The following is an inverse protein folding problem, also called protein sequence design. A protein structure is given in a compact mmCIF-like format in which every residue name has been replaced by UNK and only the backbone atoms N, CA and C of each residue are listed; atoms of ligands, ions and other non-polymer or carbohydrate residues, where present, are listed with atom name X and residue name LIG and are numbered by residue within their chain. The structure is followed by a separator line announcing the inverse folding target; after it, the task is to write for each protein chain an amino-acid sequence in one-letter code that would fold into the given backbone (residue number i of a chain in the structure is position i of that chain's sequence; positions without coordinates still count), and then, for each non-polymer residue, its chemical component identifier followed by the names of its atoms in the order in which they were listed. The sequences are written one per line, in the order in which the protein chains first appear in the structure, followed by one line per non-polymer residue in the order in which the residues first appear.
data_IF_224839881240
#
_entry.id   IF_224839881240
#
_cell.length_a   1.000
_cell.length_b   1.000
_cell.length_c   1.000
_cell.angle_alpha   90.00
_cell.angle_beta   90.00
_cell.angle_gamma   90.00
#
_symmetry.space_group_name_H-M   'P 1'
#
loop_
_entity.id
_entity.type
_entity.pdbx_description
1 polymer ?
#
# COMPACT_ATOMS: atom_id res chain seq x y z
N UNK A 1 -7.93 16.10 -9.88
CA UNK A 1 -7.58 15.23 -10.35
C UNK A 1 -8.59 14.19 -10.40
N UNK A 2 -9.19 13.69 -11.62
CA UNK A 2 -10.11 12.92 -11.77
C UNK A 2 -9.75 11.04 -11.71
N UNK A 3 -10.76 10.61 -10.82
CA UNK A 3 -10.17 8.82 -10.72
C UNK A 3 -9.61 8.37 -12.03
N UNK A 4 -10.50 8.67 -13.06
CA UNK A 4 -9.67 8.47 -14.85
C UNK A 4 -8.03 8.84 -14.59
N UNK A 5 -7.46 9.39 -13.98
CA UNK A 5 -6.34 10.30 -14.31
C UNK A 5 -5.22 9.47 -13.01
N UNK A 6 -6.29 9.04 -11.76
CA UNK A 6 -5.65 7.90 -10.88
C UNK A 6 -5.52 6.43 -11.74
N UNK A 7 -6.35 6.53 -12.67
CA UNK A 7 -6.39 4.25 -13.16
C UNK A 7 -5.35 4.73 -14.52
N UNK A 8 -4.90 5.91 -14.98
CA UNK A 8 -3.57 6.10 -15.92
C UNK A 8 -2.59 6.75 -15.38
N UNK A 9 -1.97 7.13 -13.74
CA UNK A 9 -1.01 6.72 -13.43
C UNK A 9 -0.83 5.38 -12.92
N UNK A 10 -1.36 5.05 -12.45
CA UNK A 10 -1.50 3.24 -11.81
C UNK A 10 -0.84 2.33 -12.89
N UNK A 11 -0.91 2.70 -13.90
CA UNK A 11 -0.45 1.78 -15.54
C UNK A 11 1.09 2.01 -15.34
N UNK A 12 1.33 3.27 -15.27
CA UNK A 12 2.77 3.77 -14.92
C UNK A 12 3.54 2.93 -14.37
N UNK A 13 3.03 2.52 -12.93
CA UNK A 13 4.08 1.88 -11.90
C UNK A 13 4.14 -0.01 -12.17
N UNK A 14 3.06 -0.59 -13.09
CA UNK A 14 2.94 -1.81 -13.22
C UNK A 14 4.14 -2.06 -14.50
N UNK A 15 4.92 -1.18 -15.23
CA UNK A 15 5.65 -1.44 -16.20
C UNK A 15 7.06 -1.30 -15.60
N UNK A 16 7.50 -1.33 -14.32
CA UNK A 16 8.70 -1.43 -14.02
C UNK A 16 9.77 -2.76 -14.09
N UNK A 17 9.35 -3.36 -15.08
CA UNK A 17 10.29 -4.27 -15.90
C UNK A 17 10.45 -4.08 -17.22
N UNK A 18 11.65 -3.65 -17.74
CA UNK A 18 11.99 -3.80 -19.12
C UNK A 18 10.87 -1.90 -20.10
N UNK A 19 11.77 -0.91 -20.09
CA UNK A 19 12.04 -0.18 -20.95
C UNK A 19 13.07 0.80 -21.10
N UNK A 20 14.07 0.42 -20.20
CA UNK A 20 15.24 1.23 -20.87
C UNK A 20 15.88 0.90 -22.29
N UNK A 21 14.86 1.79 -23.70
CA UNK A 21 15.16 1.13 -24.53
C UNK A 21 16.27 2.78 -25.08
N UNK A 22 17.00 3.03 -24.44
CA UNK A 22 18.18 4.34 -24.73
C UNK A 22 19.73 3.10 -24.58
N UNK A 23 19.82 1.77 -25.19
CA UNK A 23 21.31 0.92 -25.49
C UNK A 23 21.00 0.46 -26.77
N UNK A 24 21.18 -0.39 -27.89
CA UNK A 24 20.92 -0.71 -28.93
C UNK A 24 20.38 -1.98 -28.72
N UNK A 25 20.26 -2.51 -30.06
CA UNK A 25 19.76 -4.33 -30.21
C UNK A 25 20.29 -4.93 -28.97
N UNK A 26 21.10 -4.77 -28.41
CA UNK A 26 21.93 -5.54 -27.25
C UNK A 26 21.17 -5.64 -26.34
N UNK A 27 20.13 -5.22 -25.69
CA UNK A 27 19.45 -5.18 -24.44
C UNK A 27 18.03 -5.66 -24.88
N UNK A 28 17.66 -5.56 -25.74
CA UNK A 28 16.75 -6.86 -25.78
C UNK A 28 17.07 -8.04 -26.30
N UNK A 29 18.46 -8.26 -26.78
CA UNK A 29 18.76 -10.01 -27.03
C UNK A 29 19.36 -10.18 -25.85
N UNK A 30 19.90 -9.00 -24.49
CA UNK A 30 19.85 -9.52 -23.17
C UNK A 30 18.51 -10.26 -22.19
N UNK A 31 17.28 -9.57 -22.40
CA UNK A 31 16.25 -9.76 -21.69
C UNK A 31 15.73 -11.27 -22.79
N UNK A 32 15.83 -11.14 -23.74
CA UNK A 32 15.27 -12.32 -24.59
C UNK A 32 16.26 -13.61 -23.96
N UNK A 33 17.14 -13.74 -23.67
CA UNK A 33 18.25 -14.68 -23.09
C UNK A 33 18.04 -15.20 -21.77
N UNK A 34 17.71 -13.94 -21.03
CA UNK A 34 17.09 -14.00 -19.42
C UNK A 34 15.88 -14.44 -19.14
N UNK A 35 14.95 -14.31 -20.08
CA UNK A 35 13.19 -14.73 -19.83
C UNK A 35 13.14 -16.32 -19.67
N UNK A 36 13.73 -17.11 -20.64
CA UNK A 36 13.78 -19.18 -20.27
C UNK A 36 14.19 -19.11 -18.70
N UNK A 37 14.96 -18.02 -18.18
CA UNK A 37 15.35 -18.81 -16.70
C UNK A 37 14.54 -18.06 -15.65
N UNK A 38 13.62 -17.29 -15.88
CA UNK A 38 12.35 -16.45 -14.74
C UNK A 38 11.60 -17.72 -14.32
N UNK A 39 11.02 -17.32 -13.20
CA UNK A 39 10.24 -18.29 -12.79
C UNK A 39 9.24 -17.90 -13.38
N UNK A 40 8.02 -19.12 -13.38
CA UNK A 40 7.03 -19.38 -14.16
C UNK A 40 5.91 -17.97 -14.60
N UNK A 41 5.98 -17.50 -13.29
CA UNK A 41 4.78 -16.12 -12.89
C UNK A 41 5.51 -14.92 -13.25
N UNK A 42 7.00 -14.96 -13.17
CA UNK A 42 7.69 -13.62 -13.34
C UNK A 42 7.21 -14.01 -15.01
N UNK A 43 7.48 -14.99 -15.97
CA UNK A 43 7.88 -14.92 -16.98
C UNK A 43 6.00 -14.75 -17.59
N UNK A 44 5.07 -15.39 -16.87
CA UNK A 44 3.62 -14.99 -17.25
C UNK A 44 3.38 -13.42 -17.42
N UNK A 45 3.68 -13.06 -15.91
CA UNK A 45 3.65 -11.27 -16.20
C UNK A 45 4.00 -10.78 -17.18
N UNK A 46 5.21 -10.99 -17.54
CA UNK A 46 6.60 -10.34 -18.50
C UNK A 46 5.32 -10.11 -20.09
N UNK A 47 5.30 -11.35 -20.33
CA UNK A 47 4.39 -12.46 -21.62
C UNK A 47 3.43 -11.47 -21.78
N UNK A 48 2.58 -11.66 -21.15
CA UNK A 48 0.94 -10.90 -20.65
C UNK A 48 1.09 -9.23 -20.92
N UNK A 49 2.28 -8.66 -20.43
CA UNK A 49 2.31 -7.16 -20.67
C UNK A 49 3.62 -7.22 -21.79
N UNK A 50 3.71 -7.41 -22.37
CA UNK A 50 4.75 -7.87 -24.07
C UNK A 50 3.40 -7.94 -24.92
N UNK A 51 2.46 -8.80 -24.52
CA UNK A 51 0.77 -8.78 -25.46
C UNK A 51 0.33 -7.50 -25.73
N UNK A 52 0.09 -6.43 -24.05
CA UNK A 52 -0.27 -5.23 -24.11
C UNK A 52 0.34 -4.38 -24.84
N UNK A 53 1.49 -4.32 -24.62
CA UNK A 53 1.81 -3.41 -25.89
C UNK A 53 2.17 -3.67 -27.55
N UNK A 54 1.95 -4.68 -27.37
CA UNK A 54 2.16 -5.02 -29.33
C UNK A 54 0.57 -4.64 -29.68
N UNK A 55 -0.32 -4.96 -28.77
CA UNK A 55 -1.91 -4.68 -28.57
C UNK A 55 -2.20 -3.38 -28.97
N UNK A 56 -1.30 -2.50 -28.46
CA UNK A 56 -1.38 -1.00 -28.48
C UNK A 56 -0.96 -0.23 -30.11
N UNK A 57 -1.99 1.03 -29.52
CA UNK A 57 -1.43 1.69 -31.13
C UNK A 57 -0.75 2.87 -30.79
N UNK A 58 -0.12 3.53 -31.83
CA UNK A 58 0.81 4.65 -31.71
C UNK A 58 1.02 5.39 -30.32
N UNK A 59 -0.45 5.95 -30.45
CA UNK A 59 -0.70 7.12 -30.24
C UNK A 59 -0.57 6.76 -28.89
N UNK A 60 -1.27 5.33 -28.43
CA UNK A 60 -1.16 4.66 -26.92
C UNK A 60 -0.04 4.57 -26.45
N UNK A 61 1.25 3.74 -27.19
CA UNK A 61 2.51 4.03 -26.90
C UNK A 61 3.48 5.13 -26.97
N UNK A 62 3.28 6.47 -27.72
CA UNK A 62 3.27 7.59 -27.18
C UNK A 62 3.30 7.82 -25.95
N UNK A 63 1.61 8.20 -25.76
CA UNK A 63 1.42 8.38 -24.34
C UNK A 63 2.06 7.41 -23.15
N UNK A 64 2.57 6.28 -23.36
CA UNK A 64 3.41 5.47 -22.41
C UNK A 64 4.59 6.16 -22.09
N UNK A 65 5.26 6.00 -23.73
CA UNK A 65 6.51 7.07 -23.27
C UNK A 65 6.38 8.55 -22.79
N UNK A 66 5.32 9.20 -22.98
CA UNK A 66 5.55 10.39 -22.21
C UNK A 66 5.26 10.04 -20.62
N UNK A 67 4.43 9.46 -20.45
CA UNK A 67 4.50 8.81 -19.09
C UNK A 67 5.74 8.23 -18.16
N UNK A 68 6.42 7.77 -18.84
CA UNK A 68 7.73 6.97 -18.01
C UNK A 68 8.86 8.05 -18.29
N UNK A 69 8.74 9.51 -19.20
CA UNK A 69 10.08 10.07 -19.34
C UNK A 69 9.42 10.99 -18.01
N UNK A 70 8.31 11.37 -17.54
CA UNK A 70 7.85 12.04 -16.46
C UNK A 70 8.14 10.91 -15.49
N UNK A 71 7.57 9.97 -15.44
CA UNK A 71 8.20 9.11 -14.05
C UNK A 71 9.82 9.34 -14.00
N UNK A 72 10.79 9.53 -14.94
CA UNK A 72 12.28 9.20 -14.84
C UNK A 72 12.53 10.56 -14.47
N UNK A 73 11.94 11.73 -14.76
CA UNK A 73 12.33 13.30 -14.67
C UNK A 73 12.20 13.11 -12.61
N UNK A 74 11.37 12.47 -11.95
CA UNK A 74 10.61 12.57 -10.56
C UNK A 74 12.31 12.34 -10.20
N UNK A 75 12.85 13.51 -8.78
CA UNK A 75 13.36 12.62 -7.88
C UNK A 75 13.12 11.63 -7.00
N UNK A 76 14.28 10.83 -6.67
CA UNK A 76 14.30 9.57 -5.91
C UNK A 76 13.12 9.67 -4.88
N UNK A 77 13.23 10.50 -3.87
CA UNK A 77 12.90 10.36 -2.91
C UNK A 77 10.87 10.61 -3.67
N UNK A 78 10.61 11.53 -4.23
CA UNK A 78 9.17 11.16 -4.92
C UNK A 78 8.71 10.07 -5.52
N UNK A 79 9.42 9.42 -6.45
CA UNK A 79 9.17 7.69 -6.71
C UNK A 79 8.92 7.18 -5.77
N UNK A 80 9.99 6.95 -5.09
CA UNK A 80 9.85 6.56 -3.66
C UNK A 80 8.32 6.43 -2.81
N UNK A 81 8.05 7.46 -2.34
CA UNK A 81 6.63 7.92 -1.81
C UNK A 81 5.74 6.91 -2.86
N UNK A 82 5.91 7.71 -4.16
CA UNK A 82 4.76 7.02 -4.98
C UNK A 82 4.46 5.49 -5.26
N UNK A 83 5.73 4.31 -5.19
CA UNK A 83 6.16 3.21 -4.93
C UNK A 83 5.21 2.92 -3.55
N UNK A 84 5.79 3.63 -2.62
CA UNK A 84 5.05 3.07 -1.15
C UNK A 84 3.92 3.33 -0.91
N UNK A 85 3.12 4.26 -1.30
CA UNK A 85 1.68 4.47 -2.41
C UNK A 85 1.19 3.23 -2.40
N UNK A 86 1.79 2.92 -3.74
CA UNK A 86 1.23 1.61 -4.90
C UNK A 86 0.92 0.01 -3.69
N UNK A 87 2.15 -0.15 -3.12
CA UNK A 87 2.22 -1.06 -2.23
C UNK A 87 1.26 -1.09 -1.48
N UNK A 88 1.25 0.36 -0.72
CA UNK A 88 -0.04 0.19 0.32
C UNK A 88 -1.63 0.19 -0.02
N UNK A 89 -1.30 0.26 -1.71
CA UNK A 89 -2.88 0.36 -2.22
C UNK A 89 -2.78 -1.28 -2.37
N UNK A 90 -2.08 -2.06 -3.02
CA UNK A 90 -2.28 -3.32 -3.30
C UNK A 90 -1.96 -4.24 -2.12
N UNK A 91 -1.88 -3.57 -0.87
CA UNK A 91 -2.31 -4.46 0.15
C UNK A 91 -3.35 -4.31 1.32
N UNK A 92 -4.25 -3.31 0.32
CA UNK A 92 -5.60 -3.27 0.72
C UNK A 92 -6.46 -4.11 0.01
N UNK A 93 -7.47 -4.66 1.03
CA UNK A 93 -8.54 -5.26 0.79
C UNK A 93 -9.36 -5.04 -0.32
N UNK A 94 -10.21 -5.94 -1.19
CA UNK A 94 -11.00 -5.45 -2.08
C UNK A 94 -11.97 -4.32 -1.22
N UNK A 95 -12.76 -4.75 -0.21
CA UNK A 95 -13.71 -3.89 0.37
C UNK A 95 -12.67 -2.30 0.63
N UNK A 96 -11.81 -2.68 0.90
CA UNK A 96 -10.95 -1.17 1.67
C UNK A 96 -10.56 -0.62 0.25
N UNK A 97 -10.15 -1.05 -0.43
CA UNK A 97 -10.61 -0.56 -1.78
C UNK A 97 -11.49 0.22 -2.20
N UNK A 98 -12.71 -0.36 -2.38
CA UNK A 98 -13.83 0.08 -2.95
C UNK A 98 -13.88 1.51 -1.96
N UNK A 99 -14.19 1.41 -0.43
CA UNK A 99 -14.73 2.35 0.09
C UNK A 99 -13.61 3.47 -0.02
N UNK A 100 -12.16 3.34 0.23
CA UNK A 100 -11.53 4.33 -0.52
C UNK A 100 -11.62 5.03 -1.91
N UNK A 101 -11.69 3.94 -2.92
CA UNK A 101 -12.69 5.09 -4.32
C UNK A 101 -14.21 5.78 -4.12
N UNK A 102 -14.75 5.18 -2.76
CA UNK A 102 -16.10 5.97 -2.89
C UNK A 102 -16.03 7.14 -2.33
N UNK A 103 -14.83 7.26 -0.82
CA UNK A 103 -14.60 8.28 -0.51
C UNK A 103 -13.91 8.93 -1.31
N UNK A 104 -12.75 8.94 -2.06
CA UNK A 104 -12.62 9.55 -3.53
C UNK A 104 -14.06 10.92 -4.29
N UNK A 105 -14.73 9.42 -4.79
CA UNK A 105 -15.82 10.15 -5.28
C UNK A 105 -16.42 10.99 -4.63
N UNK A 106 -16.70 11.05 -3.06
CA UNK A 106 -17.55 11.74 -1.97
C UNK A 106 -16.22 13.61 -1.92
N UNK A 107 -15.15 12.97 -2.29
CA UNK A 107 -14.17 14.25 -1.83
C UNK A 107 -13.90 15.14 -3.13
N UNK A 108 -14.14 13.97 -4.30
CA UNK A 108 -14.15 15.32 -5.82
C UNK A 108 -15.98 16.14 -5.54
N UNK A 109 -16.61 15.77 -4.90
CA UNK A 109 -18.13 16.51 -4.92
C UNK A 109 -17.95 17.51 -4.07
N UNK A 110 -17.24 17.79 -2.66
CA UNK A 110 -16.57 19.10 -2.30
C UNK A 110 -16.32 19.98 -2.69
N UNK A 111 -17.37 20.91 -2.33
CA UNK A 111 -16.27 22.67 -2.70
C UNK A 111 -15.37 22.47 -3.04
N UNK A 112 -14.67 24.23 -3.11
CA UNK A 112 -13.20 24.24 -3.28
C UNK A 112 -12.77 24.43 -1.95
N UNK A 113 -13.65 25.01 -0.67
CA UNK A 113 -13.56 25.30 0.64
C UNK A 113 -13.26 24.25 1.40
N UNK A 114 -14.63 23.17 1.08
CA UNK A 114 -14.47 21.94 2.38
C UNK A 114 -13.32 20.85 1.75
N UNK A 115 -12.88 21.24 0.48
CA UNK A 115 -11.62 20.62 0.38
C UNK A 115 -10.59 20.83 0.73
N UNK A 116 -10.42 22.15 0.72
CA UNK A 116 -9.16 23.26 1.48
C UNK A 116 -9.17 22.46 2.73
N UNK A 117 -10.17 22.69 4.05
CA UNK A 117 -10.46 22.00 5.04
C UNK A 117 -9.81 20.98 5.36
N UNK A 118 -10.08 19.91 4.69
CA UNK A 118 -9.64 18.79 4.61
C UNK A 118 -8.99 18.69 4.18
N UNK A 119 -7.79 19.07 3.84
CA UNK A 119 -6.48 19.09 2.84
C UNK A 119 -5.57 19.73 4.05
N UNK A 120 -5.80 20.91 4.67
CA UNK A 120 -5.31 21.39 5.72
C UNK A 120 -5.53 20.18 7.19
N UNK A 121 -6.29 19.87 7.78
CA UNK A 121 -6.45 19.31 8.32
C UNK A 121 -5.71 17.93 8.39
N UNK A 122 -5.74 16.95 7.41
CA UNK A 122 -4.75 16.19 6.91
C UNK A 122 -3.42 16.42 6.55
N UNK A 123 -2.98 17.55 6.28
CA UNK A 123 -1.70 17.90 6.39
C UNK A 123 -0.49 18.37 7.80
N UNK A 124 -1.68 18.72 8.85
CA UNK A 124 -2.00 19.07 10.10
C UNK A 124 -1.68 17.85 10.83
N UNK A 125 -1.69 17.05 10.06
CA UNK A 125 -1.25 15.38 10.64
C UNK A 125 0.01 15.36 11.16
N UNK A 126 0.68 14.55 11.93
CA UNK A 126 2.02 14.03 11.98
C UNK A 126 2.24 13.11 10.97
N UNK A 127 3.70 13.18 10.36
CA UNK A 127 4.14 12.64 9.26
C UNK A 127 3.80 10.46 9.80
N UNK A 128 4.11 10.39 11.00
CA UNK A 128 3.72 8.94 11.05
C UNK A 128 1.81 8.54 11.00
N UNK A 129 0.95 9.53 11.79
CA UNK A 129 -0.16 9.47 11.22
C UNK A 129 -0.35 9.65 10.24
N UNK A 130 -0.25 10.39 9.33
CA UNK A 130 -0.26 10.33 7.79
C UNK A 130 0.10 9.13 6.87
N UNK A 131 1.31 8.54 7.58
CA UNK A 131 1.31 7.40 7.27
C UNK A 131 1.02 5.93 7.68
N UNK A 132 -0.29 6.30 8.76
CA UNK A 132 -0.68 5.19 9.09
C UNK A 132 -1.91 5.03 8.77
N UNK A 133 -2.42 6.01 7.74
CA UNK A 133 -3.24 6.19 6.91
C UNK A 133 -3.05 5.39 5.44
N UNK A 134 -1.73 4.87 5.70
CA UNK A 134 -1.42 3.92 4.00
C UNK A 134 -1.59 2.40 4.94
N UNK A 135 -2.59 2.13 5.71
CA UNK A 135 -3.02 0.93 6.19
C UNK A 135 -4.39 0.69 5.72
N UNK A 136 -4.80 1.54 5.47
CA UNK A 136 -6.61 1.78 4.95
C UNK A 136 -7.31 2.12 5.70
N UNK A 137 -8.61 1.88 5.66
CA UNK A 137 -9.56 3.36 6.14
C UNK A 137 -10.09 2.17 7.55
N UNK A 138 -9.59 0.99 7.38
CA UNK A 138 -10.13 0.50 9.06
C UNK A 138 -8.99 0.39 9.90
N UNK A 139 -7.46 0.12 9.33
CA UNK A 139 -6.71 0.15 10.50
C UNK A 139 -5.77 1.50 10.75
N UNK A 140 -5.98 2.80 9.76
CA UNK A 140 -5.37 3.79 9.40
C UNK A 140 -5.82 5.13 10.63
N UNK A 141 -7.54 5.13 10.81
CA UNK A 141 -8.06 5.47 11.92
C UNK A 141 -7.72 5.83 13.34
N UNK A 142 -7.65 4.16 13.82
CA UNK A 142 -6.79 3.62 14.82
C UNK A 142 -5.12 3.28 15.04
N UNK A 143 -4.79 3.76 14.14
CA UNK A 143 -3.00 3.98 14.23
C UNK A 143 -2.64 4.66 15.10
N UNK A 144 -2.99 6.09 15.21
CA UNK A 144 -2.54 6.90 16.43
C UNK A 144 -2.04 5.82 17.69
N UNK A 145 -3.15 5.58 18.45
CA UNK A 145 -3.34 4.63 19.51
C UNK A 145 -2.56 3.39 19.59
N UNK A 146 -2.15 2.52 18.21
CA UNK A 146 -1.87 1.38 18.04
C UNK A 146 -0.11 1.47 17.10
N UNK A 147 -0.17 3.16 17.44
CA UNK A 147 1.72 3.02 16.79
C UNK A 147 2.90 2.95 17.40
N UNK A 148 2.38 2.81 18.98
CA UNK A 148 4.08 1.95 19.52
C UNK A 148 3.90 0.32 19.25
N UNK A 149 3.12 0.07 19.26
CA UNK A 149 2.54 -1.31 18.99
C UNK A 149 3.60 -1.55 17.23
N UNK A 150 2.99 -0.79 16.22
CA UNK A 150 3.59 -0.87 14.95
C UNK A 150 4.80 -0.28 14.66
N UNK A 151 5.09 1.01 15.01
CA UNK A 151 6.26 1.12 14.55
C UNK A 151 7.87 0.18 14.29
N UNK A 152 7.90 -0.74 15.18
CA UNK A 152 9.10 -1.71 15.03
C UNK A 152 8.48 -2.97 14.67
N UNK A 153 7.39 -3.66 13.62
CA UNK A 153 7.18 -4.93 13.08
C UNK A 153 8.13 -5.44 12.27
N UNK A 154 8.99 -6.54 12.42
CA UNK A 154 9.59 -7.19 11.71
C UNK A 154 9.32 -7.49 9.89
N UNK A 155 9.27 -7.64 9.70
CA UNK A 155 9.11 -7.86 7.91
C UNK A 155 8.14 -8.53 7.82
N UNK A 156 8.78 -10.22 8.41
CA UNK A 156 7.83 -11.05 8.21
C UNK A 156 6.56 -11.19 9.36
N UNK A 157 6.53 -10.39 10.20
CA UNK A 157 5.11 -10.56 11.02
C UNK A 157 4.19 -9.75 10.61
N UNK A 158 4.61 -8.90 9.60
CA UNK A 158 4.35 -7.62 8.78
C UNK A 158 2.58 -7.98 8.05
N UNK A 159 2.71 -9.37 7.86
CA UNK A 159 1.42 -9.70 7.02
C UNK A 159 0.43 -10.34 7.68
N UNK A 160 1.11 -11.06 8.72
CA UNK A 160 -0.03 -11.78 9.86
C UNK A 160 -0.46 -11.12 10.37
N UNK A 161 0.48 -10.15 11.27
CA UNK A 161 0.37 -8.83 12.34
C UNK A 161 -1.06 -8.41 11.40
N UNK A 162 -1.09 -7.77 10.62
CA UNK A 162 -2.27 -6.69 9.69
C UNK A 162 -3.42 -7.61 9.59
N UNK A 163 -3.81 -9.01 8.91
CA UNK A 163 -4.46 -9.92 8.79
C UNK A 163 -5.88 -9.75 10.67
N UNK A 164 -4.81 -10.23 11.49
CA UNK A 164 -5.08 -10.31 12.63
C UNK A 164 -5.87 -8.85 13.09
N UNK A 165 -5.56 -7.50 13.22
CA UNK A 165 -5.93 -6.77 12.97
C UNK A 165 -6.97 -6.00 12.55
N UNK A 166 -7.29 -6.29 11.11
CA UNK A 166 -8.48 -6.47 10.13
C UNK A 166 -9.28 -7.42 10.88
N UNK A 167 -9.13 -8.45 11.27
CA UNK A 167 -10.15 -9.37 11.78
C UNK A 167 -10.89 -9.05 13.14
N UNK A 168 -9.65 -8.51 14.10
CA UNK A 168 -10.35 -7.56 15.18
C UNK A 168 -11.62 -6.21 14.66
N UNK A 169 -12.65 -6.49 15.74
CA UNK A 169 -13.66 -5.59 15.64
C UNK A 169 -12.69 -4.16 16.12
N UNK A 170 -13.89 -2.75 15.96
CA UNK A 170 -13.27 -1.85 16.41
C UNK A 170 -13.55 -1.51 18.17
N UNK A 171 -14.25 -2.60 18.74
CA UNK A 171 -14.17 -2.82 19.93
C UNK A 171 -13.16 -3.44 20.50
N UNK A 172 -12.44 -4.37 20.06
CA UNK A 172 -11.12 -4.91 19.79
C UNK A 172 -10.24 -4.52 20.02
N UNK A 173 -9.72 -3.50 18.75
CA UNK A 173 -8.67 -2.15 18.45
C UNK A 173 -8.68 -1.55 19.49
N UNK A 174 -9.70 -1.00 20.13
CA UNK A 174 -9.76 -0.10 21.15
C UNK A 174 -8.72 -0.80 22.43
N UNK A 175 -9.78 -1.98 22.92
CA UNK A 175 -8.90 -3.05 23.70
C UNK A 175 -7.53 -3.16 23.30
N UNK A 176 -7.20 -3.43 23.14
CA UNK A 176 -5.83 -3.22 22.23
C UNK A 176 -4.71 -1.93 22.86
N UNK A 177 -5.36 -1.55 21.84
CA UNK A 177 -4.58 0.19 22.47
C UNK A 177 -4.56 -0.06 23.72
N UNK A 178 -5.20 0.08 24.58
CA UNK A 178 -5.17 0.11 26.37
C UNK A 178 -4.33 -1.04 26.55
N UNK A 179 -4.28 -1.68 26.25
CA UNK A 179 -2.73 -3.02 26.29
C UNK A 179 -1.56 -2.01 25.87
N UNK A 180 -1.37 -2.15 24.69
CA UNK A 180 -0.28 -0.89 24.20
C UNK A 180 0.22 0.13 25.19
N UNK A 181 -0.92 0.94 25.26
CA UNK A 181 -0.19 2.05 26.26
C UNK A 181 0.34 1.09 27.15
N UNK A 182 -0.41 0.25 28.26
CA UNK A 182 -0.02 -0.01 29.44
C UNK A 182 1.59 -0.89 29.79
N UNK A 183 1.68 -1.17 28.11
CA UNK A 183 2.95 -2.07 27.72
C UNK A 183 3.95 -1.83 27.64
N UNK A 184 5.63 -2.04 28.67
CA UNK A 184 6.90 -1.38 28.12
C UNK A 184 7.16 -1.91 26.67
N UNK A 185 8.23 -1.47 26.30
CA UNK A 185 8.97 -1.57 24.61
C UNK A 185 9.09 -3.45 24.83
N UNK A 186 9.34 -3.79 25.61
CA UNK A 186 9.90 -5.30 25.91
C UNK A 186 8.57 -6.31 25.93
N UNK A 187 6.98 -5.90 26.51
CA UNK A 187 5.97 -6.78 26.73
C UNK A 187 5.14 -6.32 25.03
N UNK A 188 5.63 -5.07 24.60
CA UNK A 188 5.22 -5.14 23.06
C UNK A 188 5.05 -5.56 22.07
N UNK A 189 7.07 -5.92 21.99
CA UNK A 189 7.41 -6.84 21.32
C UNK A 189 6.57 -8.63 21.24
N UNK A 190 6.80 -8.78 22.45
CA UNK A 190 5.96 -9.88 22.97
C UNK A 190 4.71 -10.17 22.30
N UNK A 191 3.80 -8.83 22.73
CA UNK A 191 2.30 -8.69 22.34
C UNK A 191 2.50 -8.77 20.32
N UNK A 192 3.61 -8.38 20.18
CA UNK A 192 3.36 -8.32 18.56
C UNK A 192 3.61 -9.49 18.06
N UNK A 193 4.60 -10.43 18.50
CA UNK A 193 4.37 -12.18 17.82
C UNK A 193 3.12 -12.42 18.54
N UNK A 194 3.16 -12.56 19.80
CA UNK A 194 1.81 -13.20 19.55
C UNK A 194 0.29 -12.53 18.89
N UNK A 195 0.76 -11.32 18.69
CA UNK A 195 -0.87 -11.43 17.70
C UNK A 195 -0.56 -11.62 15.91
N UNK A 196 1.13 -11.91 15.52
CA UNK A 196 1.12 -12.29 14.32
C UNK A 196 0.58 -14.16 14.16
N UNK A 197 0.68 -14.72 15.38
CA UNK A 197 0.58 -15.99 15.05
C UNK A 197 -1.17 -16.32 15.88
N UNK A 198 -1.68 -15.59 16.28
CA UNK A 198 -3.08 -15.75 16.59
C UNK A 198 -4.21 -15.61 15.51
N UNK A 199 -4.71 -16.39 15.71
CA UNK A 199 -6.18 -17.41 15.23
C UNK A 199 -7.35 -16.04 15.21
N UNK A 200 -8.22 -15.84 14.38
CA UNK A 200 -9.25 -15.15 14.60
C UNK A 200 -10.14 -15.55 15.47
N UNK A 201 -10.68 -16.53 15.92
CA UNK A 201 -11.32 -17.02 16.54
C UNK A 201 -10.60 -17.04 17.95
N UNK A 202 -9.43 -16.82 18.36
CA UNK A 202 -9.03 -16.49 19.60
C UNK A 202 -8.90 -15.03 19.98
N UNK A 203 -9.02 -14.09 19.04
CA UNK A 203 -8.69 -12.79 19.40
C UNK A 203 -9.74 -12.55 21.53
N UNK A 204 -10.81 -12.69 21.04
CA UNK A 204 -11.43 -12.08 22.07
C UNK A 204 -11.06 -12.80 22.94
N UNK A 205 -10.89 -14.31 23.80
CA UNK A 205 -10.00 -14.49 24.42
C UNK A 205 -8.67 -14.05 24.95
N UNK A 206 -8.40 -14.04 24.24
CA UNK A 206 -6.72 -13.53 23.94
C UNK A 206 -6.99 -12.06 25.02
N UNK A 207 -7.76 -11.34 24.19
CA UNK A 207 -7.63 -9.63 24.78
C UNK A 207 -8.05 -9.85 26.59
N UNK A 208 -9.67 -10.67 26.58
CA UNK A 208 -9.93 -10.66 28.03
C UNK A 208 -9.08 -11.12 28.92
N UNK A 209 -8.20 -11.99 28.41
CA UNK A 209 -6.67 -12.73 29.68
C UNK A 209 -5.57 -11.65 29.97
N UNK A 210 -5.50 -10.56 28.60
CA UNK A 210 -4.86 -9.70 28.87
C UNK A 210 -4.65 -8.76 29.68
N UNK A 211 -6.68 -8.11 29.58
CA UNK A 211 -6.42 -7.27 30.11
C UNK A 211 -7.33 -7.17 31.43
N UNK A 212 -7.52 -8.39 31.93
CA UNK A 212 -7.69 -8.74 33.63
C UNK A 212 -6.42 -8.75 34.38
N UNK A 213 -5.36 -8.76 33.68
CA UNK A 213 -3.69 -8.74 34.19
C UNK A 213 -3.26 -7.88 34.63
#
# INVERSE_FOLDING_TARGET
MNTTDLRRWWGACLLLLACSVQAGRSGTDEISALLPRLQPEARAVLEARAGQWSAWSASERDGFQQRMRAWDALPRAERDAIRERYLAWQALTAEERASVVAAGARYQRLDAAERATLREAFDALDGSERRGWMLGPVLGRDYPALQPLLAQVPQEEHAALRTTLRAMTATQRRDLAVLVQRSSPQERDRLRSELATLQPAGISAWLWERLDR
#
